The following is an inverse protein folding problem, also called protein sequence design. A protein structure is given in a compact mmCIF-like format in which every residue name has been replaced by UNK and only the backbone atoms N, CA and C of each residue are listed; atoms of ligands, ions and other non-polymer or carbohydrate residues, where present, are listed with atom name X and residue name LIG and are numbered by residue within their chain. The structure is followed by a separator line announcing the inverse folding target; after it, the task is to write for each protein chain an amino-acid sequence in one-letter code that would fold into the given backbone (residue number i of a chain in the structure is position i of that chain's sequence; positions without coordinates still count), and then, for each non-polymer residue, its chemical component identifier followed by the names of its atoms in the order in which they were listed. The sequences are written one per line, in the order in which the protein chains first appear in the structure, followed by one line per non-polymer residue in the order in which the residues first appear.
data_IF_869729424215
#
_entry.id   IF_869729424215
#
_cell.length_a   1.000
_cell.length_b   1.000
_cell.length_c   1.000
_cell.angle_alpha   90.00
_cell.angle_beta   90.00
_cell.angle_gamma   90.00
#
_symmetry.space_group_name_H-M   'P 1'
#
loop_
_entity.id
_entity.type
_entity.pdbx_description
1 polymer ?
#
# COMPACT_ATOMS: atom_id res chain seq x y z
N UNK A 1 -9.31 -14.81 -22.52
CA UNK A 1 -9.53 -15.47 -21.54
C UNK A 1 -8.45 -14.59 -20.34
N UNK A 2 -7.25 -13.80 -21.19
CA UNK A 2 -6.52 -13.28 -20.07
C UNK A 2 -7.10 -11.99 -19.58
N UNK A 3 -8.10 -10.97 -20.31
CA UNK A 3 -8.78 -9.84 -19.70
C UNK A 3 -9.50 -10.47 -18.24
N UNK A 4 -10.35 -11.49 -18.26
CA UNK A 4 -10.84 -12.21 -17.27
C UNK A 4 -9.86 -12.32 -16.31
N UNK A 5 -8.48 -13.07 -16.46
CA UNK A 5 -7.78 -13.19 -15.49
C UNK A 5 -6.94 -12.03 -14.85
N UNK A 6 -7.02 -11.06 -15.81
CA UNK A 6 -6.64 -9.54 -14.64
C UNK A 6 -7.59 -8.82 -14.59
N UNK A 7 -9.09 -9.00 -14.58
CA UNK A 7 -10.07 -8.29 -13.82
C UNK A 7 -10.52 -9.08 -12.54
N UNK A 8 -9.92 -10.92 -12.80
CA UNK A 8 -10.00 -11.37 -11.46
C UNK A 8 -9.07 -10.99 -10.33
N UNK A 9 -8.18 -10.54 -10.53
CA UNK A 9 -7.08 -10.34 -9.97
C UNK A 9 -7.26 -8.84 -9.71
N UNK A 10 -7.38 -7.76 -10.47
CA UNK A 10 -8.16 -6.70 -9.71
C UNK A 10 -9.03 -6.44 -9.03
N UNK A 11 -10.20 -7.32 -9.11
CA UNK A 11 -11.48 -7.71 -8.61
C UNK A 11 -10.95 -7.97 -7.09
N UNK A 12 -9.59 -8.89 -6.76
CA UNK A 12 -9.53 -9.36 -5.36
C UNK A 12 -8.95 -7.84 -4.27
N UNK A 13 -7.69 -7.13 -5.55
CA UNK A 13 -7.24 -5.75 -5.02
C UNK A 13 -8.40 -4.82 -4.42
N UNK A 14 -9.04 -4.57 -5.06
CA UNK A 14 -9.77 -3.65 -4.59
C UNK A 14 -10.93 -3.91 -3.53
N UNK A 15 -11.24 -4.93 -3.12
CA UNK A 15 -11.81 -6.07 -1.97
C UNK A 15 -10.84 -5.97 -0.92
N UNK A 16 -8.99 -6.28 -1.08
CA UNK A 16 -8.49 -5.59 0.29
C UNK A 16 -8.80 -4.37 -0.24
N UNK A 17 -8.66 -3.32 -0.75
CA UNK A 17 -8.45 -2.60 -0.30
C UNK A 17 -9.75 -1.20 0.27
N UNK A 18 -10.96 -1.84 0.08
CA UNK A 18 -12.36 -1.77 0.52
C UNK A 18 -12.40 -2.07 2.01
N UNK A 19 -11.37 -3.22 2.41
CA UNK A 19 -11.70 -3.88 3.56
C UNK A 19 -10.94 -3.22 4.46
N UNK A 20 -9.19 -2.80 3.78
CA UNK A 20 -8.42 -1.93 4.77
C UNK A 20 -9.25 -0.55 4.94
N UNK A 21 -9.90 0.18 3.87
CA UNK A 21 -10.79 1.24 4.28
C UNK A 21 -11.57 1.13 5.59
N UNK A 22 -12.12 -0.01 5.03
CA UNK A 22 -13.23 0.16 6.51
C UNK A 22 -12.42 -0.38 7.76
N UNK A 23 -11.34 -0.83 7.66
CA UNK A 23 -11.21 -0.78 9.29
C UNK A 23 -9.67 0.64 9.68
N UNK A 24 -9.72 1.42 8.57
CA UNK A 24 -9.18 2.90 8.80
C UNK A 24 -9.16 3.32 10.11
N UNK A 25 -10.67 4.10 9.31
CA UNK A 25 -11.82 4.42 10.32
C UNK A 25 -11.76 4.78 11.45
N UNK A 26 -11.96 2.74 12.08
CA UNK A 26 -12.29 2.94 13.41
C UNK A 26 -11.24 2.92 14.07
N UNK A 27 -9.89 2.38 13.71
CA UNK A 27 -8.49 2.60 14.23
C UNK A 27 -8.13 3.69 14.51
N UNK A 28 -8.44 5.21 13.43
CA UNK A 28 -8.03 5.99 13.82
C UNK A 28 -8.19 6.69 15.03
N UNK A 29 -9.98 6.65 15.46
CA UNK A 29 -10.92 6.96 15.97
C UNK A 29 -10.53 6.15 17.65
N UNK A 30 -10.14 4.47 18.37
CA UNK A 30 -9.15 4.06 18.94
C UNK A 30 -8.03 5.14 19.21
N UNK A 31 -6.87 5.29 18.65
CA UNK A 31 -5.84 6.25 18.68
C UNK A 31 -6.12 7.25 19.49
N UNK A 32 -7.87 8.32 19.70
CA UNK A 32 -7.55 9.21 20.10
C UNK A 32 -7.46 10.50 18.95
N UNK A 33 -7.42 9.88 17.66
CA UNK A 33 -7.21 11.64 16.39
C UNK A 33 -8.40 12.17 16.38
N UNK A 34 -8.55 13.55 16.81
CA UNK A 34 -9.18 14.54 16.37
C UNK A 34 -9.69 14.55 14.84
N UNK A 35 -10.95 14.59 14.45
CA UNK A 35 -11.41 14.24 13.15
C UNK A 35 -10.82 15.22 11.92
N UNK A 36 -9.97 16.41 12.46
CA UNK A 36 -8.98 17.54 11.38
C UNK A 36 -7.55 16.29 11.20
N UNK A 37 -7.61 15.47 12.22
CA UNK A 37 -6.40 14.84 11.20
C UNK A 37 -6.69 13.30 11.05
N UNK A 38 -7.64 12.81 11.10
CA UNK A 38 -8.32 11.63 10.06
C UNK A 38 -7.79 12.81 8.30
N UNK A 39 -8.69 13.51 8.51
CA UNK A 39 -8.29 14.50 7.12
C UNK A 39 -7.42 14.28 6.35
N UNK A 40 -6.27 14.73 7.34
CA UNK A 40 -4.88 14.67 6.66
C UNK A 40 -4.24 14.06 6.42
N UNK A 41 -4.38 12.43 6.99
CA UNK A 41 -4.35 11.47 6.93
C UNK A 41 -4.35 10.52 5.40
N UNK A 42 -5.73 10.94 4.87
CA UNK A 42 -6.76 10.61 3.78
C UNK A 42 -6.35 11.92 2.70
N UNK A 43 -5.01 12.77 2.86
CA UNK A 43 -4.95 13.95 2.40
C UNK A 43 -3.61 13.22 2.15
N UNK A 44 -2.57 12.49 3.06
CA UNK A 44 -1.49 12.27 2.99
C UNK A 44 -1.28 11.07 2.04
N UNK A 45 -2.05 10.11 1.62
CA UNK A 45 -2.40 8.63 0.26
C UNK A 45 -1.94 9.70 -0.79
N UNK A 46 -2.69 10.37 -1.20
CA UNK A 46 -2.33 10.96 -2.90
C UNK A 46 -1.43 11.78 -3.21
N UNK A 47 -0.75 12.33 -1.80
CA UNK A 47 0.43 13.23 -2.28
C UNK A 47 1.55 12.10 -2.30
N UNK A 48 1.70 11.38 -1.06
CA UNK A 48 2.23 9.74 -1.49
C UNK A 48 2.53 9.23 -2.34
N UNK A 49 1.14 9.21 -3.26
CA UNK A 49 1.14 8.46 -4.28
C UNK A 49 1.53 9.37 -5.52
N UNK A 50 1.80 10.59 -5.96
CA UNK A 50 2.23 11.60 -6.39
C UNK A 50 3.90 11.82 -6.96
N UNK A 51 4.01 11.53 -5.34
CA UNK A 51 5.74 11.14 -5.15
C UNK A 51 6.21 9.92 -5.64
N UNK A 52 5.62 8.61 -4.79
CA UNK A 52 5.85 7.53 -4.64
C UNK A 52 6.03 7.06 -6.46
N UNK A 53 4.78 7.01 -6.86
CA UNK A 53 4.52 6.67 -8.43
C UNK A 53 5.68 6.56 -9.44
N UNK A 54 6.58 8.39 -9.71
CA UNK A 54 7.29 7.77 -10.50
C UNK A 54 8.72 7.84 -9.95
N UNK A 55 9.35 7.84 -8.77
CA UNK A 55 10.04 7.59 -7.74
C UNK A 55 10.43 5.61 -8.04
N UNK A 56 8.76 5.32 -7.96
CA UNK A 56 9.33 3.56 -8.06
C UNK A 56 9.30 3.59 -9.40
N UNK A 57 8.69 4.10 -10.38
CA UNK A 57 9.05 4.05 -11.95
C UNK A 57 10.31 3.77 -12.35
N UNK A 58 11.17 5.28 -12.20
CA UNK A 58 12.18 5.36 -12.48
C UNK A 58 13.08 4.48 -11.58
N UNK A 59 13.03 3.60 -10.47
CA UNK A 59 14.00 2.75 -9.46
C UNK A 59 13.59 1.42 -10.15
N UNK A 60 12.23 1.21 -10.49
CA UNK A 60 12.04 -0.21 -11.33
C UNK A 60 12.80 -0.34 -12.53
N UNK A 61 12.88 0.57 -13.52
CA UNK A 61 13.61 0.85 -14.75
C UNK A 61 15.40 0.96 -14.46
N UNK A 62 15.64 1.34 -13.01
CA UNK A 62 16.93 1.40 -12.79
C UNK A 62 17.68 0.35 -12.42
N UNK A 63 17.01 -0.60 -11.72
CA UNK A 63 16.92 -2.27 -11.14
C UNK A 63 17.67 -2.98 -12.33
N UNK A 64 19.16 -3.23 -12.21
CA UNK A 64 19.70 -4.38 -13.02
C UNK A 64 20.52 -5.26 -12.73
N UNK A 65 19.35 -6.02 -11.43
CA UNK A 65 19.71 -7.27 -10.66
C UNK A 65 19.29 -8.33 -11.40
N UNK A 66 20.11 -9.65 -11.06
CA UNK A 66 19.70 -10.91 -11.69
C UNK A 66 18.57 -11.93 -11.38
N UNK A 67 17.75 -11.25 -10.67
CA UNK A 67 16.70 -11.93 -9.47
C UNK A 67 15.39 -11.43 -10.85
N UNK A 68 15.37 -10.47 -11.76
CA UNK A 68 14.15 -10.04 -12.15
C UNK A 68 13.97 -7.88 -12.09
N UNK A 69 13.35 -7.51 -12.87
CA UNK A 69 12.99 -6.34 -12.89
C UNK A 69 11.91 -5.45 -11.29
N UNK A 70 11.14 -6.57 -11.10
CA UNK A 70 9.96 -6.46 -10.68
C UNK A 70 9.84 -7.27 -8.88
N UNK A 71 10.64 -7.86 -8.79
CA UNK A 71 10.58 -9.17 -7.61
C UNK A 71 11.13 -8.54 -6.35
N UNK A 72 12.43 -7.56 -6.60
CA UNK A 72 13.08 -7.70 -5.25
C UNK A 72 12.55 -6.17 -4.50
N UNK A 73 11.04 -5.11 -5.10
CA UNK A 73 10.63 -4.29 -4.74
C UNK A 73 9.32 -4.88 -4.19
N UNK A 74 8.89 -5.68 -4.86
CA UNK A 74 7.48 -6.56 -4.65
C UNK A 74 8.17 -6.92 -2.66
N UNK A 75 8.90 -7.82 -3.08
CA UNK A 75 9.24 -8.51 -1.78
C UNK A 75 9.71 -7.47 -0.62
N UNK A 76 10.12 -6.31 -0.74
CA UNK A 76 10.85 -5.63 -0.05
C UNK A 76 9.58 -4.87 0.54
N UNK A 77 8.91 -4.43 0.29
CA UNK A 77 7.03 -3.61 0.43
C UNK A 77 6.42 -4.59 1.23
N UNK A 78 6.19 -5.45 0.86
CA UNK A 78 5.52 -7.33 1.52
C UNK A 78 6.25 -7.45 2.85
N UNK A 79 7.54 -7.20 3.09
CA UNK A 79 8.44 -7.78 4.22
C UNK A 79 7.79 -5.76 5.14
N UNK A 80 8.29 -4.83 4.71
CA UNK A 80 7.90 -3.63 5.11
C UNK A 80 6.37 -3.98 5.88
N UNK A 81 5.29 -3.96 5.16
CA UNK A 81 3.78 -4.34 5.42
C UNK A 81 3.80 -5.09 6.76
N UNK A 82 4.78 -6.13 6.59
CA UNK A 82 4.64 -7.53 7.51
C UNK A 82 5.26 -6.98 8.33
N UNK A 83 6.44 -6.28 9.01
CA UNK A 83 6.95 -5.87 10.10
C UNK A 83 6.17 -4.35 10.37
N UNK A 84 5.41 -3.82 9.63
CA UNK A 84 4.51 -2.09 10.06
C UNK A 84 3.36 -3.64 10.66
N UNK A 85 2.77 -4.27 10.24
CA UNK A 85 1.85 -4.90 11.29
C UNK A 85 2.06 -5.81 12.35
N UNK A 86 3.80 -6.20 12.38
CA UNK A 86 4.29 -6.52 13.04
C UNK A 86 3.88 -6.05 14.98
N UNK A 87 4.78 -4.55 14.34
CA UNK A 87 4.94 -3.29 14.94
C UNK A 87 3.88 -2.78 15.75
N UNK A 88 2.54 -2.77 14.91
CA UNK A 88 1.65 -2.30 15.05
C UNK A 88 0.32 -2.86 16.00
N UNK A 89 0.61 -4.07 16.35
CA UNK A 89 0.39 -5.01 17.09
C UNK A 89 1.13 -5.77 18.23
N UNK A 90 2.18 -5.67 18.16
CA UNK A 90 3.14 -5.77 19.42
C UNK A 90 3.75 -4.37 20.56
N UNK A 91 2.83 -3.90 20.59
CA UNK A 91 2.63 -3.26 22.26
C UNK A 91 0.39 -3.13 22.52
#
# INVERSE_FOLDING_TARGET
MEMVRISAAVMGIEFCYAAETAFVSPTLLQIGVSHRNMTLIWCLSPFIGFFLTPVLGSLSDNCRSKLGRRRPFIILLSIGILLGKCVLKGF
#
